data_IF_637979671228
#
_entry.id   IF_637979671228
#
_cell.length_a   1.000
_cell.length_b   1.000
_cell.length_c   1.000
_cell.angle_alpha   90.00
_cell.angle_beta   90.00
_cell.angle_gamma   90.00
#
_symmetry.space_group_name_H-M   'P 1'
#
loop_
_entity.id
_entity.type
_entity.pdbx_description
1 polymer ?
#
# COMPACT_ATOMS: atom_id res chain seq x y z
N UNK A 1 16.72 15.26 -3.91
CA UNK A 1 16.04 14.22 -4.72
C UNK A 1 15.47 15.23 -6.39
N UNK A 2 15.81 14.00 -7.47
CA UNK A 2 15.73 15.26 -8.46
C UNK A 2 15.15 14.16 -9.40
N UNK A 3 14.76 14.46 -10.59
CA UNK A 3 13.60 14.02 -11.41
C UNK A 3 13.98 12.62 -12.18
N UNK A 4 15.20 12.63 -12.08
CA UNK A 4 16.37 11.25 -12.43
C UNK A 4 15.85 10.20 -11.06
N UNK A 5 16.00 10.42 -10.08
CA UNK A 5 15.62 9.68 -8.70
C UNK A 5 14.41 9.32 -8.80
N UNK A 6 13.22 10.08 -9.25
CA UNK A 6 11.75 9.90 -9.14
C UNK A 6 11.46 8.36 -10.35
N UNK A 7 12.49 8.91 -11.60
CA UNK A 7 11.82 8.35 -12.95
C UNK A 7 12.70 6.47 -12.51
N UNK A 8 13.66 6.69 -11.79
CA UNK A 8 14.35 5.39 -11.36
C UNK A 8 13.46 4.62 -10.34
N UNK A 9 12.90 5.57 -9.45
CA UNK A 9 12.21 4.65 -8.02
C UNK A 9 10.55 4.40 -8.88
N UNK A 10 10.13 4.87 -10.06
CA UNK A 10 8.77 4.42 -10.97
C UNK A 10 9.17 3.44 -11.50
N UNK A 11 10.58 3.19 -12.19
CA UNK A 11 10.83 2.16 -13.07
C UNK A 11 10.60 0.91 -12.02
N UNK A 12 11.67 1.26 -10.94
CA UNK A 12 11.51 -0.34 -9.99
C UNK A 12 9.99 -0.67 -9.94
N UNK A 13 9.22 0.04 -9.48
CA UNK A 13 8.09 0.08 -8.99
C UNK A 13 7.17 -0.66 -10.07
N UNK A 14 7.63 -0.19 -11.61
CA UNK A 14 6.67 -0.69 -12.27
C UNK A 14 6.92 -1.82 -12.94
N UNK A 15 7.96 -2.26 -12.56
CA UNK A 15 8.81 -3.84 -12.38
C UNK A 15 8.42 -4.76 -11.70
N UNK A 16 8.43 -4.27 -10.39
CA UNK A 16 7.78 -4.77 -9.54
C UNK A 16 6.36 -5.26 -9.06
N UNK A 17 5.38 -4.49 -9.78
CA UNK A 17 4.10 -4.54 -9.83
C UNK A 17 3.64 -5.74 -11.61
N UNK A 18 4.95 -5.80 -12.40
CA UNK A 18 4.45 -6.22 -13.55
C UNK A 18 3.88 -4.88 -14.36
N UNK A 19 3.17 -3.54 -14.10
CA UNK A 19 2.82 -2.64 -15.07
C UNK A 19 3.85 -2.46 -16.15
N UNK A 20 4.94 -2.63 -16.46
CA UNK A 20 5.50 -2.32 -17.34
C UNK A 20 5.76 -2.87 -18.47
N UNK A 21 5.17 -4.23 -18.49
CA UNK A 21 4.17 -4.94 -19.88
C UNK A 21 2.75 -4.88 -19.87
N UNK A 22 2.10 -3.99 -18.90
CA UNK A 22 0.49 -3.41 -18.81
C UNK A 22 0.50 -2.61 -20.40
N UNK A 23 -0.99 -2.70 -20.83
CA UNK A 23 -1.49 -1.84 -22.20
C UNK A 23 -1.23 -0.37 -21.25
N UNK A 24 -1.31 0.76 -22.35
CA UNK A 24 -1.27 1.91 -21.58
C UNK A 24 -2.38 2.43 -21.03
N UNK A 25 -3.68 1.89 -21.36
CA UNK A 25 -4.83 1.99 -20.68
C UNK A 25 -4.81 1.48 -19.30
N UNK A 26 -3.93 0.78 -18.89
CA UNK A 26 -4.15 0.06 -17.91
C UNK A 26 -2.87 -0.05 -16.77
N UNK A 27 -1.94 1.22 -17.12
CA UNK A 27 -0.97 1.85 -16.64
C UNK A 27 -1.56 2.65 -15.63
N UNK A 28 -0.87 2.50 -13.99
CA UNK A 28 -1.21 3.00 -13.21
C UNK A 28 -0.72 4.44 -13.19
N UNK A 29 -1.54 5.17 -12.49
CA UNK A 29 -1.53 6.90 -12.73
C UNK A 29 -0.31 7.28 -11.43
N UNK A 30 0.48 8.01 -11.62
CA UNK A 30 0.96 8.81 -10.53
C UNK A 30 0.36 9.89 -9.84
N UNK A 31 0.40 9.91 -8.67
CA UNK A 31 -0.16 10.42 -7.52
C UNK A 31 0.87 11.08 -6.89
N UNK A 32 1.47 12.66 -6.91
CA UNK A 32 1.97 13.47 -6.30
C UNK A 32 1.84 14.45 -5.59
N UNK A 33 2.74 15.28 -4.88
CA UNK A 33 2.61 16.69 -4.27
C UNK A 33 3.06 17.19 -5.59
N UNK A 34 3.18 18.64 -5.18
CA UNK A 34 4.04 19.67 -5.95
C UNK A 34 5.58 19.87 -6.02
N UNK A 35 6.02 18.77 -5.22
CA UNK A 35 7.60 19.25 -5.17
C UNK A 35 8.07 19.32 -6.36
N UNK A 36 9.12 19.94 -6.25
CA UNK A 36 10.19 20.75 -7.72
C UNK A 36 10.35 19.69 -8.90
N UNK A 37 10.83 18.38 -8.34
CA UNK A 37 11.04 16.84 -8.82
C UNK A 37 9.29 16.39 -9.49
N UNK A 38 8.83 16.72 -8.92
CA UNK A 38 7.31 16.47 -9.66
C UNK A 38 6.65 17.16 -10.41
N UNK A 39 7.28 18.87 -10.84
CA UNK A 39 7.00 19.76 -11.96
C UNK A 39 7.48 19.91 -12.82
N UNK A 40 9.31 18.92 -12.97
CA UNK A 40 10.13 19.55 -13.40
C UNK A 40 9.39 18.92 -15.34
N UNK A 41 9.48 19.19 -16.12
CA UNK A 41 9.26 18.89 -17.56
C UNK A 41 9.71 17.55 -18.22
N UNK A 42 10.74 17.12 -17.43
CA UNK A 42 11.57 16.07 -17.90
C UNK A 42 10.81 14.53 -17.39
N UNK A 43 10.25 14.98 -16.08
CA UNK A 43 9.14 13.81 -15.77
C UNK A 43 8.08 13.60 -16.32
N UNK A 44 7.58 15.00 -16.70
CA UNK A 44 6.25 14.95 -17.32
C UNK A 44 6.39 14.26 -19.08
N UNK A 45 7.73 14.64 -19.87
CA UNK A 45 8.04 13.72 -20.67
C UNK A 45 8.34 12.17 -20.53
N UNK A 46 9.28 11.61 -19.02
CA UNK A 46 9.07 10.52 -19.13
C UNK A 46 7.76 9.96 -19.06
N UNK A 47 7.00 10.35 -18.37
CA UNK A 47 5.63 9.79 -17.91
C UNK A 47 4.69 9.68 -19.38
N UNK A 48 5.21 10.79 -20.27
CA UNK A 48 3.89 10.61 -21.64
C UNK A 48 4.55 9.56 -22.66
N UNK A 49 5.85 9.39 -22.51
CA UNK A 49 6.38 8.11 -23.04
C UNK A 49 5.80 7.02 -23.16
N UNK A 50 5.80 7.08 -21.12
CA UNK A 50 5.14 5.66 -20.92
C UNK A 50 3.47 5.52 -20.77
N UNK A 51 3.21 6.51 -21.60
CA UNK A 51 1.60 6.81 -21.29
C UNK A 51 1.01 6.55 -20.04
N UNK A 52 1.61 7.02 -18.99
CA UNK A 52 0.91 7.38 -17.38
C UNK A 52 0.71 8.53 -17.24
N UNK A 53 -0.66 8.31 -17.00
CA UNK A 53 -0.96 9.67 -16.30
C UNK A 53 -0.74 10.37 -15.10
N UNK A 54 -0.08 11.84 -14.83
CA UNK A 54 -0.19 12.26 -13.71
C UNK A 54 -0.96 13.02 -12.78
N UNK A 55 -1.54 12.85 -11.67
CA UNK A 55 -1.96 13.69 -10.93
C UNK A 55 -1.50 14.44 -9.54
N UNK A 56 -1.27 15.32 -9.66
CA UNK A 56 -0.90 16.22 -8.67
C UNK A 56 -1.70 16.52 -7.48
N UNK A 57 -1.86 16.32 -6.34
CA UNK A 57 -2.80 17.46 -5.16
C UNK A 57 -2.69 18.27 -5.40
N UNK A 58 -3.92 18.89 -4.92
CA UNK A 58 -4.30 20.23 -5.06
C UNK A 58 -3.78 21.00 -3.83
N UNK A 59 -3.40 22.39 -4.13
CA UNK A 59 -2.70 23.10 -3.17
C UNK A 59 -3.77 22.97 -1.93
N UNK A 60 -2.96 23.11 -0.45
CA UNK A 60 -4.07 22.90 0.77
C UNK A 60 -4.92 21.86 0.97
N UNK A 61 -5.18 20.75 -0.38
CA UNK A 61 -5.43 19.42 0.11
C UNK A 61 -4.77 18.26 0.81
N UNK A 62 -4.34 18.43 2.11
CA UNK A 62 -3.11 17.36 2.46
C UNK A 62 -3.95 15.65 2.59
N UNK A 63 -5.04 15.70 2.49
CA UNK A 63 -5.89 14.27 2.36
C UNK A 63 -5.27 13.21 1.59
N UNK A 64 -5.17 13.78 0.44
CA UNK A 64 -4.89 13.17 -0.85
C UNK A 64 -3.79 12.45 -0.63
N UNK A 65 -2.53 12.36 0.32
CA UNK A 65 -1.44 11.97 0.50
C UNK A 65 -1.54 11.54 2.16
N UNK A 66 -2.03 11.43 2.66
CA UNK A 66 -2.54 11.21 4.23
C UNK A 66 -2.16 10.03 4.19
N UNK A 67 -2.18 9.04 3.12
CA UNK A 67 -2.24 7.68 3.54
C UNK A 67 -0.70 7.06 3.03
N UNK A 68 0.38 7.39 2.10
CA UNK A 68 1.57 7.71 2.41
C UNK A 68 2.90 8.07 3.31
N UNK A 69 1.93 9.32 3.70
CA UNK A 69 2.46 10.21 4.65
C UNK A 69 2.54 9.15 6.46
N UNK A 70 1.33 8.86 6.40
CA UNK A 70 1.27 7.62 7.50
C UNK A 70 2.08 7.04 7.74
N UNK A 71 1.93 5.72 6.49
CA UNK A 71 2.80 5.04 6.64
C UNK A 71 4.46 5.01 6.12
N UNK A 72 4.94 6.32 5.47
CA UNK A 72 6.49 6.91 6.37
C UNK A 72 6.46 6.99 7.37
N UNK A 73 5.71 7.70 8.25
CA UNK A 73 5.38 8.16 9.56
C UNK A 73 5.32 6.73 10.51
N UNK A 74 4.77 5.47 9.69
CA UNK A 74 5.04 4.25 10.73
C UNK A 74 6.50 3.47 10.60
N UNK A 75 6.83 3.67 8.83
CA UNK A 75 8.31 3.16 9.16
C UNK A 75 9.44 4.08 9.84
N UNK A 76 9.03 5.00 10.29
CA UNK A 76 10.39 6.11 10.74
C UNK A 76 10.21 5.49 12.41
N UNK A 77 9.05 5.75 12.70
CA UNK A 77 8.77 5.12 14.43
C UNK A 77 9.05 3.99 14.27
N UNK A 78 9.58 2.79 13.44
CA UNK A 78 9.96 1.67 13.64
C UNK A 78 11.72 1.63 13.52
N UNK A 79 11.63 2.12 12.11
CA UNK A 79 13.25 2.27 12.14
C UNK A 79 13.71 3.10 13.51
N UNK A 80 13.44 4.03 13.73
CA UNK A 80 14.23 4.96 15.01
C UNK A 80 14.19 4.53 16.31
N UNK A 81 13.60 3.18 16.13
CA UNK A 81 13.77 2.55 17.96
C UNK A 81 15.01 1.73 17.87
N UNK A 82 15.46 1.49 16.66
CA UNK A 82 17.28 0.66 16.52
C UNK A 82 17.93 0.83 16.17
N UNK A 83 19.29 0.58 16.43
CA UNK A 83 20.46 1.73 16.11
C UNK A 83 21.22 0.89 15.25
N UNK A 84 21.15 1.21 14.16
CA UNK A 84 21.75 0.50 12.99
C UNK A 84 23.43 0.58 12.50
N UNK A 85 24.42 -0.32 12.92
CA UNK A 85 26.04 -0.30 12.60
C UNK A 85 26.29 -0.16 11.17
N UNK A 86 25.75 -0.99 10.50
CA UNK A 86 25.95 -1.19 8.83
C UNK A 86 24.89 -0.74 8.33
N UNK A 87 24.93 -0.13 6.55
CA UNK A 87 24.02 -0.04 5.70
C UNK A 87 23.33 -1.34 5.56
N UNK A 88 23.70 -2.32 5.71
CA UNK A 88 22.75 -3.83 5.22
C UNK A 88 22.01 -4.07 6.18
N UNK A 89 22.03 -3.36 7.16
CA UNK A 89 21.36 -4.00 8.65
C UNK A 89 19.90 -3.18 8.42
N UNK A 90 20.32 -1.69 7.90
CA UNK A 90 19.12 -0.69 8.02
C UNK A 90 17.98 -1.11 6.62
N UNK A 91 18.46 -2.39 5.54
CA UNK A 91 18.15 -2.06 4.49
C UNK A 91 17.15 -3.34 4.54
N UNK A 92 17.79 -4.67 5.70
CA UNK A 92 17.26 -5.74 5.81
C UNK A 92 16.25 -5.43 6.90
N UNK A 93 16.17 -4.29 8.07
CA UNK A 93 14.96 -4.04 8.78
C UNK A 93 13.79 -3.44 7.45
N UNK A 94 14.13 -2.37 6.54
CA UNK A 94 12.93 -1.80 5.94
C UNK A 94 12.56 -3.12 5.04
N UNK A 95 13.26 -3.65 4.67
CA UNK A 95 12.67 -5.15 3.86
C UNK A 95 11.71 -6.16 4.94
N UNK A 96 12.12 -6.18 5.80
CA UNK A 96 11.18 -7.45 7.07
C UNK A 96 10.28 -6.16 7.55
N UNK A 97 10.20 -4.97 7.45
CA UNK A 97 9.20 -3.81 8.09
C UNK A 97 8.27 -4.14 6.74
N UNK A 98 8.59 -4.13 5.50
CA UNK A 98 7.44 -3.64 4.25
C UNK A 98 6.89 -4.85 3.95
N UNK A 99 7.65 -6.12 4.09
CA UNK A 99 6.71 -7.75 4.28
C UNK A 99 5.97 -7.84 4.97
N UNK A 100 6.13 -7.45 6.32
CA UNK A 100 5.21 -7.65 7.71
C UNK A 100 3.97 -6.56 7.30
N UNK A 101 3.87 -5.12 6.74
CA UNK A 101 3.23 -4.38 6.82
C UNK A 101 2.42 -4.75 5.53
N UNK A 102 2.85 -5.38 4.44
CA UNK A 102 1.84 -5.63 3.25
C UNK A 102 1.17 -7.07 3.71
N UNK A 103 1.87 -7.86 4.45
CA UNK A 103 1.02 -9.11 4.56
C UNK A 103 0.78 -9.81 5.78
N UNK A 104 0.69 -9.09 6.80
CA UNK A 104 0.55 -9.74 8.25
C UNK A 104 -0.01 -8.25 8.70
N UNK A 105 0.15 -6.98 8.43
CA UNK A 105 -0.67 -6.41 9.12
C UNK A 105 -1.65 -5.94 8.73
N UNK A 106 -3.09 -6.09 9.35
CA UNK A 106 -4.25 -5.32 9.33
C UNK A 106 -4.99 -4.21 9.17
N UNK A 107 -5.68 -3.63 8.61
CA UNK A 107 -5.80 -2.15 8.30
C UNK A 107 -7.48 -1.79 8.78
N UNK A 108 -8.08 -1.53 9.19
CA UNK A 108 -9.73 -0.89 9.64
C UNK A 108 -9.99 0.06 8.49
N UNK A 109 -9.05 0.70 8.08
CA UNK A 109 -9.55 1.64 6.76
C UNK A 109 -9.86 0.77 5.19
N UNK A 110 -9.06 -0.86 5.45
CA UNK A 110 -8.82 -1.96 4.09
C UNK A 110 -10.36 -3.26 4.69
N UNK A 111 -11.07 -2.94 5.39
CA UNK A 111 -12.22 -3.99 6.51
C UNK A 111 -11.32 -4.70 7.34
N UNK A 112 -10.39 -4.46 8.02
CA UNK A 112 -9.14 -5.40 8.78
C UNK A 112 -8.32 -6.57 7.65
N UNK A 113 -8.46 -5.95 6.14
CA UNK A 113 -7.78 -6.86 5.54
C UNK A 113 -6.09 -6.20 5.06
N UNK A 114 -5.24 -6.92 4.73
CA UNK A 114 -3.60 -6.25 4.30
C UNK A 114 -3.77 -5.40 3.07
N UNK A 115 -2.68 -4.84 3.23
CA UNK A 115 -2.49 -4.04 1.81
C UNK A 115 -2.59 -5.50 0.84
N UNK A 116 -1.67 -6.16 0.52
CA UNK A 116 -1.67 -7.17 -0.46
C UNK A 116 -2.68 -8.00 -0.56
N UNK A 117 -3.70 -8.21 0.49
CA UNK A 117 -4.96 -8.95 0.20
C UNK A 117 -5.87 -8.13 -0.60
N UNK A 118 -5.84 -7.10 -0.69
CA UNK A 118 -6.61 -6.00 -1.28
C UNK A 118 -5.92 -5.69 -3.26
N UNK A 119 -4.50 -5.46 -3.05
CA UNK A 119 -3.99 -5.74 -4.13
C UNK A 119 -4.12 -6.52 -4.89
N UNK A 120 -4.20 -8.03 -4.66
CA UNK A 120 -4.09 -8.98 -5.32
C UNK A 120 -5.41 -9.62 -5.66
N UNK A 121 -6.65 -8.54 -5.03
CA UNK A 121 -7.87 -8.87 -5.53
C UNK A 121 -8.50 -9.89 -4.51
N UNK A 122 -7.98 -10.23 -3.34
CA UNK A 122 -8.66 -11.33 -2.47
C UNK A 122 -9.34 -11.46 -1.84
N UNK A 123 -9.52 -9.61 -1.90
CA UNK A 123 -10.67 -9.09 -0.45
C UNK A 123 -11.36 -9.37 -0.47
N UNK A 124 -12.57 -9.27 -1.43
CA UNK A 124 -13.52 -9.91 -1.31
C UNK A 124 -13.73 -11.27 -0.89
N UNK A 125 -13.19 -12.12 -0.87
CA UNK A 125 -13.52 -13.80 -1.12
C UNK A 125 -13.13 -13.73 1.01
N UNK A 126 -12.17 -13.20 0.90
CA UNK A 126 -11.66 -13.32 2.35
C UNK A 126 -12.97 -12.73 3.22
N UNK A 127 -13.39 -11.31 2.81
CA UNK A 127 -14.77 -10.83 3.44
C UNK A 127 -15.95 -12.15 3.47
N UNK A 128 -16.08 -12.29 2.47
CA UNK A 128 -17.08 -13.63 2.16
C UNK A 128 -16.97 -14.73 3.21
N UNK A 129 -15.92 -15.04 3.77
CA UNK A 129 -15.17 -16.43 4.24
C UNK A 129 -15.83 -16.03 5.94
N UNK A 130 -15.22 -14.67 5.98
CA UNK A 130 -15.43 -14.19 7.65
C UNK A 130 -17.22 -13.93 7.90
N UNK A 131 -17.70 -13.31 7.03
CA UNK A 131 -18.95 -13.63 7.23
C UNK A 131 -20.12 -15.08 7.42
N UNK A 132 -19.25 -15.61 6.70
CA UNK A 132 -19.65 -17.30 6.95
C UNK A 132 -19.68 -17.62 8.06
N UNK A 133 -18.14 -17.42 8.93
CA UNK A 133 -17.50 -18.46 9.73
C UNK A 133 -18.45 -17.78 10.91
N UNK A 134 -18.79 -16.19 11.07
CA UNK A 134 -19.32 -15.64 11.63
C UNK A 134 -20.84 -15.82 12.41
N UNK A 135 -21.82 -16.20 11.21
CA UNK A 135 -23.04 -16.43 10.83
C UNK A 135 -23.08 -17.85 11.61
N UNK A 136 -22.26 -19.01 11.19
CA UNK A 136 -21.73 -20.00 11.49
C UNK A 136 -22.04 -20.34 13.49
N UNK A 137 -20.57 -19.38 13.77
CA UNK A 137 -20.48 -19.59 15.10
C UNK A 137 -21.55 -19.09 15.91
N UNK A 138 -22.24 -18.00 15.35
CA UNK A 138 -23.56 -17.52 16.16
C UNK A 138 -24.28 -18.47 16.51
N UNK A 139 -24.39 -18.86 14.84
CA UNK A 139 -25.80 -20.33 15.04
C UNK A 139 -25.25 -21.34 16.19
N UNK A 140 -24.08 -21.88 16.39
CA UNK A 140 -23.43 -22.89 17.04
C UNK A 140 -23.80 -21.91 18.70
N UNK A 141 -23.23 -21.14 18.95
CA UNK A 141 -23.20 -20.23 20.10
C UNK A 141 -24.76 -20.39 20.69
N UNK A 142 -25.41 -20.27 20.03
CA UNK A 142 -27.53 -20.05 20.36
C UNK A 142 -28.16 -21.45 20.34
N UNK A 143 -27.30 -22.53 19.26
CA UNK A 143 -27.52 -24.09 19.69
C UNK A 143 -27.29 -24.52 21.29
N UNK A 144 -25.84 -24.43 21.54
CA UNK A 144 -24.90 -24.49 23.42
C UNK A 144 -26.04 -24.13 23.83
N UNK A 145 -26.43 -22.73 24.13
CA UNK A 145 -27.19 -21.93 24.70
C UNK A 145 -28.34 -22.61 25.17
N UNK A 146 -29.24 -22.84 24.13
CA UNK A 146 -30.38 -23.56 24.69
C UNK A 146 -30.93 -25.04 24.98
N UNK A 147 -29.44 -25.81 24.96
CA UNK A 147 -29.13 -27.02 25.20
C UNK A 147 -28.60 -26.62 26.71
N UNK A 148 -28.26 -25.93 26.99
CA UNK A 148 -27.43 -25.80 28.93
C UNK A 148 -29.01 -25.21 29.54
N UNK A 149 -30.04 -24.18 28.76
CA UNK A 149 -31.03 -23.74 29.43
C UNK A 149 -32.57 -24.41 29.40
N UNK A 150 -32.38 -25.99 28.55
CA UNK A 150 -33.60 -26.87 28.62
C UNK A 150 -32.96 -27.98 30.01
#
# INVERSE_FOLDING_TARGET
MRADDVTATLTLALQASGCDSARVGQRPRLLSDNGPCYVAADLAAWLSELGMEHTRGSPSHPQTQGKIERWHQTLKNRILLENYFLPGDLERQIAAFVEHYNHCRYHESLGNLTPADVYCGRGQTIMLKRERIKRETIRQRRLLHRKQAA
#
